data_IF_425923683908
#
_entry.id   IF_425923683908
#
_cell.length_a   1.000
_cell.length_b   1.000
_cell.length_c   1.000
_cell.angle_alpha   90.00
_cell.angle_beta   90.00
_cell.angle_gamma   90.00
#
_symmetry.space_group_name_H-M   'P 1'
#
loop_
_entity.id
_entity.type
_entity.pdbx_description
1 polymer ?
#
# COMPACT_ATOMS: atom_id res chain seq x y z
N UNK A 1 -7.67 8.45 -16.56
CA UNK A 1 -8.40 10.24 -17.21
C UNK A 1 -9.79 10.09 -16.92
N UNK A 2 -10.54 10.95 -17.55
CA UNK A 2 -12.09 11.20 -17.61
C UNK A 2 -12.90 10.98 -17.03
N UNK A 3 -13.88 11.55 -16.77
CA UNK A 3 -15.02 11.67 -15.93
C UNK A 3 -15.19 10.48 -14.60
N UNK A 4 -15.11 10.68 -13.52
CA UNK A 4 -14.58 10.47 -12.00
C UNK A 4 -13.13 9.36 -11.99
N UNK A 5 -12.39 9.94 -12.97
CA UNK A 5 -11.22 9.58 -13.09
C UNK A 5 -10.40 10.43 -11.79
N UNK A 6 -9.16 10.18 -11.38
CA UNK A 6 -8.36 10.65 -10.00
C UNK A 6 -8.20 11.93 -10.71
N UNK A 7 -8.13 12.36 -11.48
CA UNK A 7 -7.52 14.15 -11.36
C UNK A 7 -8.85 14.92 -11.48
N UNK A 8 -10.08 14.72 -11.97
CA UNK A 8 -11.17 15.16 -11.52
C UNK A 8 -11.25 14.88 -10.13
N UNK A 9 -10.90 14.19 -9.33
CA UNK A 9 -11.48 14.20 -7.93
C UNK A 9 -10.65 15.06 -7.48
N UNK A 10 -9.16 15.41 -7.48
CA UNK A 10 -8.76 15.89 -7.45
C UNK A 10 -9.21 17.47 -7.67
N UNK A 11 -9.16 17.85 -8.85
CA UNK A 11 -9.58 18.93 -9.24
C UNK A 11 -10.91 19.46 -8.32
N UNK A 12 -12.16 18.85 -8.72
CA UNK A 12 -12.88 18.74 -7.34
C UNK A 12 -12.94 19.19 -6.00
N UNK A 13 -11.92 18.36 -5.39
CA UNK A 13 -10.98 18.45 -3.99
C UNK A 13 -10.86 19.65 -4.12
N UNK A 14 -9.80 20.30 -4.92
CA UNK A 14 -9.13 21.50 -4.30
C UNK A 14 -10.02 22.57 -4.56
N UNK A 15 -11.49 22.75 -5.58
CA UNK A 15 -12.08 23.58 -5.50
C UNK A 15 -12.77 23.79 -4.47
N UNK A 16 -13.31 22.91 -3.72
CA UNK A 16 -13.85 22.48 -2.30
C UNK A 16 -13.07 22.70 -1.10
N UNK A 17 -11.83 22.51 -1.23
CA UNK A 17 -11.09 22.39 0.52
C UNK A 17 -10.14 23.42 -0.23
N UNK A 18 -9.57 23.51 -1.55
CA UNK A 18 -8.03 24.19 -1.42
C UNK A 18 -7.07 23.51 -1.02
N UNK A 19 -6.70 21.96 -1.19
CA UNK A 19 -6.15 21.41 -1.00
C UNK A 19 -6.54 19.70 -0.95
N UNK A 20 -5.00 18.73 -1.15
CA UNK A 20 -5.78 17.59 -1.40
C UNK A 20 -4.68 16.62 -0.48
N UNK A 21 -4.45 15.28 -0.62
CA UNK A 21 -3.74 14.29 0.26
C UNK A 21 -4.00 13.07 -0.64
N UNK A 22 -3.28 12.87 -1.02
CA UNK A 22 -3.08 11.58 -1.22
C UNK A 22 -2.48 10.29 -0.77
N UNK A 23 -2.47 9.55 -1.06
CA UNK A 23 -1.36 8.28 -0.03
C UNK A 23 -1.77 7.53 -1.08
N UNK A 24 -0.58 6.90 -1.44
CA UNK A 24 -0.78 5.94 -2.86
C UNK A 24 0.46 4.65 -2.23
N UNK A 25 -0.07 3.36 -2.50
CA UNK A 25 0.58 2.11 -2.11
C UNK A 25 1.83 2.39 -3.29
N UNK A 26 3.14 1.87 -2.95
CA UNK A 26 3.92 1.35 -3.74
C UNK A 26 3.90 0.49 -5.06
N UNK A 27 3.05 -0.15 -4.66
CA UNK A 27 2.88 -1.39 -6.04
C UNK A 27 1.95 -1.15 -6.59
N UNK A 28 0.79 0.07 -6.05
CA UNK A 28 -0.22 0.52 -7.16
C UNK A 28 0.26 0.88 -8.69
N UNK A 29 -0.38 0.98 -10.02
CA UNK A 29 -0.37 1.45 -10.87
C UNK A 29 0.93 0.90 -11.49
N UNK A 30 1.00 -0.07 -11.40
CA UNK A 30 2.71 -1.30 -12.33
C UNK A 30 1.88 -1.36 -13.65
N UNK A 31 1.07 -1.29 -13.64
CA UNK A 31 0.09 -1.15 -15.30
C UNK A 31 0.50 -0.03 -16.04
N UNK A 32 1.07 0.81 -15.41
CA UNK A 32 1.66 2.60 -16.27
C UNK A 32 2.67 2.40 -16.70
N UNK A 33 3.83 1.21 -16.16
CA UNK A 33 4.98 1.03 -16.36
C UNK A 33 5.76 -0.33 -17.09
N UNK A 34 6.37 -0.32 -18.30
CA UNK A 34 7.14 -1.17 -18.69
C UNK A 34 8.01 -2.50 -18.16
N UNK A 35 7.24 -3.61 -17.91
CA UNK A 35 7.89 -4.69 -16.82
C UNK A 35 9.01 -5.20 -17.39
N UNK A 36 9.44 -4.61 -18.92
CA UNK A 36 10.73 -5.46 -19.20
C UNK A 36 11.78 -4.19 -19.16
N UNK A 37 11.62 -3.30 -18.50
CA UNK A 37 11.94 -1.97 -18.32
C UNK A 37 13.01 -1.94 -17.11
N UNK A 38 12.37 -2.51 -15.76
CA UNK A 38 12.68 -2.16 -14.63
C UNK A 38 13.43 -3.26 -14.13
N UNK A 39 13.75 -3.99 -15.05
CA UNK A 39 14.34 -5.33 -14.26
C UNK A 39 13.80 -6.47 -13.30
N UNK A 40 15.12 -6.89 -12.30
CA UNK A 40 14.93 -7.31 -11.06
C UNK A 40 15.93 -6.97 -10.24
N UNK A 41 15.43 -6.92 -8.89
CA UNK A 41 16.38 -7.05 -7.85
C UNK A 41 17.95 -8.13 -8.17
N UNK A 42 18.70 -8.09 -6.46
CA UNK A 42 19.42 -9.14 -6.93
C UNK A 42 19.17 -10.54 -5.97
N UNK A 43 18.00 -10.06 -5.55
CA UNK A 43 17.33 -11.57 -4.80
C UNK A 43 16.30 -11.99 -5.69
N UNK A 44 15.94 -11.19 -6.96
CA UNK A 44 15.13 -12.07 -8.01
C UNK A 44 13.75 -11.43 -7.98
N UNK A 45 13.51 -10.60 -7.37
CA UNK A 45 11.84 -9.61 -7.43
C UNK A 45 11.85 -9.06 -8.51
N UNK A 46 10.99 -8.76 -8.75
CA UNK A 46 10.77 -7.75 -10.24
C UNK A 46 10.95 -6.67 -9.63
N UNK A 47 11.30 -5.28 -9.79
CA UNK A 47 11.68 -3.88 -9.60
C UNK A 47 10.70 -3.20 -9.85
N UNK A 48 9.83 -2.69 -8.90
CA UNK A 48 8.44 -1.51 -9.25
C UNK A 48 8.84 -0.54 -9.61
N UNK A 49 8.00 -0.14 -10.52
CA UNK A 49 8.03 2.00 -10.80
C UNK A 49 7.21 2.85 -9.55
N UNK A 50 7.87 3.45 -9.74
CA UNK A 50 7.74 4.69 -8.66
C UNK A 50 6.35 5.17 -8.79
N UNK A 51 5.35 4.78 -8.53
CA UNK A 51 4.17 5.44 -9.23
C UNK A 51 4.14 6.59 -8.18
N UNK A 52 4.75 7.27 -6.91
CA UNK A 52 4.94 8.11 -6.56
C UNK A 52 5.01 9.32 -7.58
N UNK A 53 6.33 9.22 -7.96
CA UNK A 53 6.57 10.49 -9.06
C UNK A 53 6.34 9.88 -10.19
N UNK A 54 5.46 9.49 -10.59
CA UNK A 54 4.61 9.02 -11.66
C UNK A 54 3.58 9.96 -12.10
N UNK A 55 2.32 9.79 -10.72
CA UNK A 55 1.80 10.47 -10.11
C UNK A 55 1.89 12.42 -9.92
N UNK A 56 2.58 12.14 -9.28
CA UNK A 56 3.59 14.03 -9.58
C UNK A 56 3.35 14.59 -10.91
N UNK A 57 4.12 13.82 -11.92
CA UNK A 57 4.19 14.47 -13.02
C UNK A 57 2.93 14.57 -13.79
N UNK A 58 2.10 13.36 -13.94
CA UNK A 58 0.89 13.26 -14.38
C UNK A 58 0.33 14.20 -14.00
N UNK A 59 0.18 14.70 -12.81
CA UNK A 59 -1.02 15.78 -12.11
C UNK A 59 -0.34 16.80 -12.50
N UNK A 60 0.99 17.03 -12.11
CA UNK A 60 1.85 18.59 -13.14
C UNK A 60 1.27 18.67 -14.65
N UNK A 61 1.27 17.48 -15.36
CA UNK A 61 1.19 17.68 -16.76
C UNK A 61 -0.23 18.25 -16.89
N UNK A 62 -1.04 17.79 -16.09
CA UNK A 62 -2.66 17.35 -16.29
C UNK A 62 -3.06 19.58 -15.94
N UNK A 63 -2.58 19.89 -14.77
CA UNK A 63 -2.91 21.04 -14.13
C UNK A 63 -1.89 22.40 -15.17
N UNK A 64 -0.71 21.99 -16.03
CA UNK A 64 -0.26 22.53 -16.62
C UNK A 64 -1.02 23.08 -18.03
N UNK A 65 -1.70 21.77 -18.40
CA UNK A 65 -2.46 21.92 -19.95
C UNK A 65 -3.55 23.01 -19.83
N UNK A 66 -4.56 22.82 -18.43
CA UNK A 66 -5.10 24.11 -18.09
C UNK A 66 -4.90 24.98 -17.66
N UNK A 67 -3.59 25.43 -17.58
CA UNK A 67 -3.31 27.03 -17.12
C UNK A 67 -3.52 27.16 -15.69
N UNK A 68 -3.61 26.14 -15.08
CA UNK A 68 -3.71 26.00 -13.34
C UNK A 68 -2.39 26.04 -12.71
N UNK A 69 -2.10 26.70 -11.98
CA UNK A 69 -1.15 26.42 -11.33
C UNK A 69 -1.35 26.00 -9.78
N UNK A 70 -0.79 24.47 -9.04
CA UNK A 70 -0.73 23.97 -8.34
C UNK A 70 0.64 23.57 -7.59
N UNK A 71 0.48 23.72 -6.66
CA UNK A 71 1.56 23.15 -5.44
C UNK A 71 2.02 21.44 -5.57
N UNK A 72 2.80 20.93 -5.96
CA UNK A 72 2.59 19.55 -5.70
C UNK A 72 3.78 19.02 -4.55
N UNK A 73 3.91 18.33 -4.03
CA UNK A 73 5.09 18.09 -2.44
C UNK A 73 4.71 16.54 -2.82
N UNK A 74 6.02 15.88 -3.31
CA UNK A 74 6.01 14.51 -2.99
C UNK A 74 6.73 14.11 -1.51
N UNK A 75 6.44 12.94 -1.28
CA UNK A 75 6.94 12.56 0.05
C UNK A 75 6.88 10.83 0.11
N UNK A 76 8.47 10.54 0.55
CA UNK A 76 8.37 9.16 0.47
C UNK A 76 9.24 9.01 1.78
N UNK A 77 8.47 8.70 2.75
CA UNK A 77 8.52 7.82 4.16
C UNK A 77 9.46 6.91 4.28
N UNK A 78 9.71 6.02 2.88
CA UNK A 78 9.96 4.37 3.18
C UNK A 78 10.76 4.36 4.23
N UNK A 79 12.31 5.11 4.27
CA UNK A 79 13.56 5.06 4.99
C UNK A 79 13.04 5.41 6.18
N UNK A 80 12.17 6.21 6.48
CA UNK A 80 12.21 6.86 8.07
C UNK A 80 11.21 5.45 8.55
N UNK A 81 9.93 5.21 7.88
CA UNK A 81 9.07 4.61 8.53
C UNK A 81 10.09 2.59 8.77
N UNK A 82 11.11 2.62 7.78
CA UNK A 82 11.77 1.27 7.98
C UNK A 82 12.69 1.35 9.01
N UNK A 83 13.71 2.46 8.90
CA UNK A 83 14.30 2.47 9.99
C UNK A 83 14.22 3.25 11.50
N UNK A 84 13.03 3.98 11.60
CA UNK A 84 12.78 3.97 13.16
C UNK A 84 12.98 2.83 14.29
N UNK A 85 12.98 3.38 15.47
CA UNK A 85 13.39 2.58 16.09
C UNK A 85 12.00 1.79 16.38
N UNK A 86 11.89 0.49 17.15
CA UNK A 86 10.34 -0.29 17.29
C UNK A 86 9.81 0.25 18.50
N UNK A 87 8.94 1.23 18.44
CA UNK A 87 7.86 1.47 19.83
C UNK A 87 8.02 0.03 21.16
N UNK A 88 7.75 0.37 22.09
CA UNK A 88 6.93 -0.63 23.18
C UNK A 88 6.20 -1.77 22.91
N UNK A 89 5.04 -1.37 21.78
CA UNK A 89 4.12 -2.83 22.33
C UNK A 89 5.36 -3.63 21.01
N UNK A 90 5.32 -3.11 19.83
CA UNK A 90 6.79 -3.75 18.62
C UNK A 90 7.71 -4.62 19.24
N UNK A 91 8.30 -3.85 19.61
CA UNK A 91 9.66 -4.57 21.02
C UNK A 91 8.50 -5.81 21.53
N UNK A 92 7.86 -5.46 22.80
CA UNK A 92 7.33 -6.93 23.27
C UNK A 92 6.87 -8.04 22.14
N UNK A 93 6.39 -7.51 20.87
CA UNK A 93 5.63 -8.12 20.37
C UNK A 93 7.10 -9.26 19.66
N UNK A 94 7.79 -8.43 18.65
CA UNK A 94 9.29 -9.30 18.22
C UNK A 94 9.70 -10.12 19.11
N UNK A 95 9.89 -9.54 20.75
CA UNK A 95 10.53 -10.64 21.96
C UNK A 95 8.83 -12.01 21.79
N UNK A 96 8.53 -12.02 22.17
CA UNK A 96 7.63 -13.00 22.16
C UNK A 96 7.56 -14.16 21.08
N UNK A 97 7.62 -13.43 19.67
CA UNK A 97 8.09 -14.32 18.74
C UNK A 97 9.14 -14.90 18.76
N UNK A 98 10.37 -14.10 18.63
CA UNK A 98 11.22 -14.70 19.20
C UNK A 98 11.37 -16.03 19.83
N UNK A 99 10.41 -16.19 21.46
CA UNK A 99 10.59 -16.79 22.13
C UNK A 99 10.02 -18.02 21.80
N UNK A 100 8.59 -17.97 21.05
CA UNK A 100 7.92 -18.60 20.79
C UNK A 100 9.01 -19.71 19.33
N UNK A 101 9.51 -18.70 18.38
CA UNK A 101 10.21 -19.60 17.09
C UNK A 101 11.81 -20.42 18.07
N UNK A 102 12.33 -19.74 19.10
CA UNK A 102 13.11 -20.62 20.17
C UNK A 102 13.01 -21.92 20.38
N UNK A 103 11.62 -21.47 21.22
CA UNK A 103 10.95 -23.37 21.98
C UNK A 103 11.07 -24.01 20.77
N UNK A 104 10.22 -23.37 19.39
CA UNK A 104 9.22 -24.95 18.32
C UNK A 104 10.74 -24.78 18.08
N UNK A 105 12.35 -24.80 17.57
CA UNK A 105 13.36 -25.02 16.88
C UNK A 105 13.66 -26.08 18.32
N UNK A 106 13.60 -25.23 19.66
CA UNK A 106 14.60 -26.72 20.48
C UNK A 106 13.70 -28.06 20.85
N UNK A 107 12.32 -27.96 20.80
CA UNK A 107 11.09 -29.18 20.16
C UNK A 107 11.16 -29.65 19.35
N UNK A 108 12.47 -29.57 18.63
CA UNK A 108 12.26 -30.66 17.17
C UNK A 108 11.70 -29.36 16.08
N UNK A 109 11.19 -28.33 15.74
CA UNK A 109 10.12 -28.24 15.01
C UNK A 109 10.80 -27.56 13.47
N UNK A 110 10.28 -27.62 12.54
CA UNK A 110 11.43 -27.39 11.54
C UNK A 110 10.39 -26.81 10.38
N UNK A 111 10.75 -26.00 9.19
CA UNK A 111 9.70 -25.68 8.16
C UNK A 111 8.46 -25.17 8.48
N UNK A 112 8.48 -23.79 9.49
CA UNK A 112 7.15 -23.66 9.76
C UNK A 112 7.56 -22.06 10.28
N UNK A 113 6.53 -20.92 10.62
CA UNK A 113 6.54 -19.57 11.09
C UNK A 113 5.76 -19.80 11.91
N UNK A 114 6.62 -18.68 13.04
CA UNK A 114 5.30 -18.35 14.21
C UNK A 114 4.82 -17.21 14.03
N UNK A 115 3.36 -17.26 14.32
CA UNK A 115 2.71 -15.82 14.41
C UNK A 115 1.98 -15.91 15.79
N UNK A 116 0.75 -14.76 15.43
CA UNK A 116 -0.46 -14.96 16.17
C UNK A 116 -1.71 -14.97 15.63
N UNK A 117 -2.74 -15.91 16.18
CA UNK A 117 -3.87 -15.94 15.77
C UNK A 117 -4.60 -16.15 16.65
N UNK A 118 -5.85 -15.24 16.60
CA UNK A 118 -6.64 -14.41 17.59
C UNK A 118 -6.83 -14.16 19.00
N UNK A 119 -4.69 -13.71 18.35
CA UNK A 119 -4.47 -13.73 20.33
C UNK A 119 -3.50 -14.71 20.77
N UNK A 120 -3.74 -15.56 19.59
CA UNK A 120 -2.68 -16.98 20.38
C UNK A 120 -1.62 -17.23 19.62
N UNK A 121 -0.54 -17.24 20.05
CA UNK A 121 0.69 -17.73 19.45
C UNK A 121 0.43 -19.13 18.82
N UNK A 122 1.03 -19.25 17.11
CA UNK A 122 0.57 -20.16 16.56
C UNK A 122 1.93 -20.59 15.54
N UNK A 123 2.06 -22.24 15.01
CA UNK A 123 3.43 -22.64 14.47
C UNK A 123 1.80 -22.65 13.03
N UNK A 124 3.06 -22.30 12.16
CA UNK A 124 2.23 -22.31 11.06
C UNK A 124 3.06 -23.07 9.83
N UNK A 125 2.82 -24.17 9.63
CA UNK A 125 3.87 -24.66 8.47
C UNK A 125 4.16 -24.27 7.28
N UNK A 126 5.28 -24.14 6.68
CA UNK A 126 5.46 -22.76 5.08
C UNK A 126 4.51 -23.47 4.25
N UNK A 127 4.27 -25.09 3.86
CA UNK A 127 3.28 -25.58 2.86
C UNK A 127 2.10 -24.68 3.00
N UNK A 128 1.57 -24.56 3.99
CA UNK A 128 -0.11 -24.02 4.34
C UNK A 128 0.23 -22.57 3.95
N UNK A 129 1.22 -22.18 3.46
CA UNK A 129 0.87 -20.60 3.24
C UNK A 129 1.78 -20.37 1.75
N UNK A 130 1.97 -21.27 1.21
CA UNK A 130 2.31 -21.70 -0.38
C UNK A 130 0.99 -21.55 -1.35
N UNK A 131 1.57 -20.32 -2.14
CA UNK A 131 0.50 -19.62 -2.97
C UNK A 131 -0.61 -18.30 -2.06
N UNK A 132 -0.41 -18.38 -1.08
CA UNK A 132 -0.81 -17.69 -0.18
C UNK A 132 -0.87 -15.82 -0.11
N UNK A 133 -1.43 -15.06 -0.23
CA UNK A 133 -1.34 -13.93 0.13
C UNK A 133 -2.46 -12.94 1.07
N UNK A 134 -1.85 -12.55 2.12
CA UNK A 134 -3.46 -11.91 2.88
C UNK A 134 -3.46 -10.28 2.17
N UNK A 135 -4.30 -10.36 1.53
CA UNK A 135 -4.82 -9.03 0.90
C UNK A 135 -6.20 -7.86 1.42
N UNK A 136 -6.28 -7.12 1.52
CA UNK A 136 -7.17 -6.02 2.37
C UNK A 136 -8.38 -6.19 1.55
N UNK A 137 -9.95 -6.99 2.18
CA UNK A 137 -10.68 -7.17 1.71
C UNK A 137 -11.44 -6.07 1.36
N UNK A 138 -11.96 -5.57 0.00
CA UNK A 138 -12.21 -4.37 -0.27
C UNK A 138 -13.97 -3.92 -0.03
N UNK A 139 -14.48 -4.88 0.35
CA UNK A 139 -15.95 -4.94 1.02
C UNK A 139 -16.00 -5.46 2.26
N UNK A 140 -14.18 -5.05 3.41
CA UNK A 140 -14.47 -5.44 4.75
C UNK A 140 -14.43 -4.15 5.58
N UNK A 141 -14.74 -3.88 6.87
CA UNK A 141 -15.11 -3.23 8.12
C UNK A 141 -13.37 -2.23 7.55
N UNK A 142 -12.63 -2.20 7.32
CA UNK A 142 -11.13 -1.76 7.25
C UNK A 142 -11.44 -0.64 6.18
N UNK A 143 -11.66 -1.16 4.72
CA UNK A 143 -11.85 -0.52 3.25
C UNK A 143 -13.16 0.65 3.59
N UNK A 144 -13.64 -0.47 4.19
CA UNK A 144 -15.17 0.90 4.42
C UNK A 144 -14.89 2.27 5.30
N UNK A 145 -14.19 2.37 6.45
CA UNK A 145 -13.29 2.72 7.58
C UNK A 145 -13.11 3.89 6.47
N UNK A 146 -11.78 3.43 5.99
CA UNK A 146 -11.01 4.30 4.58
C UNK A 146 -11.93 5.27 3.86
N UNK A 147 -13.05 4.52 3.27
CA UNK A 147 -14.41 5.23 2.08
C UNK A 147 -15.11 6.55 3.11
N UNK A 148 -15.35 6.12 4.16
CA UNK A 148 -15.70 7.23 5.13
C UNK A 148 -15.08 8.32 5.56
N UNK A 149 -13.92 7.99 5.58
CA UNK A 149 -13.07 9.00 6.54
C UNK A 149 -12.74 10.02 5.53
N UNK A 150 -12.36 8.99 4.05
CA UNK A 150 -11.86 10.12 2.87
C UNK A 150 -12.56 10.61 2.03
N UNK A 151 -13.87 10.09 2.02
CA UNK A 151 -15.22 10.67 1.00
C UNK A 151 -14.75 10.41 -0.12
N UNK A 152 -13.68 9.35 -0.28
CA UNK A 152 -13.41 9.12 -1.71
C UNK A 152 -14.62 7.69 -2.40
N UNK A 153 -14.86 7.91 -3.64
CA UNK A 153 -15.71 6.95 -4.13
C UNK A 153 -14.91 5.75 -4.47
N UNK A 154 -16.29 4.89 -4.51
CA UNK A 154 -15.46 3.07 -3.67
C UNK A 154 -14.81 2.52 -5.36
N UNK A 155 -14.93 3.13 -6.38
CA UNK A 155 -14.03 2.53 -7.55
C UNK A 155 -13.64 4.65 -8.32
N UNK A 156 -12.38 4.77 -8.18
CA UNK A 156 -11.78 5.55 -9.02
C UNK A 156 -11.26 5.14 -10.86
N UNK A 157 -12.10 6.13 -11.80
CA UNK A 157 -12.15 5.62 -13.01
C UNK A 157 -13.28 4.62 -13.73
N UNK A 158 -14.44 4.55 -13.77
CA UNK A 158 -15.20 4.02 -14.25
C UNK A 158 -15.89 5.15 -14.26
N UNK A 159 -16.46 5.64 -15.56
CA UNK A 159 -17.23 6.34 -16.00
C UNK A 159 -18.72 5.50 -16.36
N UNK A 160 -19.72 5.91 -15.65
CA UNK A 160 -21.21 5.74 -15.42
C UNK A 160 -21.73 4.10 -15.99
N UNK A 161 -21.54 3.09 -15.24
CA UNK A 161 -22.88 1.94 -15.99
C UNK A 161 -23.52 2.01 -14.44
N UNK A 162 -24.32 3.00 -15.10
CA UNK A 162 -25.80 3.62 -14.60
C UNK A 162 -26.41 2.09 -14.37
N UNK A 163 -26.82 1.10 -13.48
CA UNK A 163 -28.35 0.64 -13.25
C UNK A 163 -28.50 0.96 -11.57
#
# INVERSE_FOLDING_TARGET
>A
EGEGGLFNLIERRIESKGHVVIVVAEGAGQEFFDAGTLGTDASGNRKLGDIGVYLKHEIDRHFSAAERRVSIKYIDPSYLVRSAPAGTADALHGTRLAHGAVHAAMSGRTAMLVGYWHGQLTHVPFSALEGRQRRVNPEGELWWSVLETTGQPLEIGTSGSSE
#
